data_IF_587062576051
#
_entry.id   IF_587062576051
#
_cell.length_a   1.000
_cell.length_b   1.000
_cell.length_c   1.000
_cell.angle_alpha   90.00
_cell.angle_beta   90.00
_cell.angle_gamma   90.00
#
_symmetry.space_group_name_H-M   'P 1'
#
loop_
_entity.id
_entity.type
_entity.pdbx_description
1 polymer ?
#
# COMPACT_ATOMS: atom_id res chain seq x y z
N UNK A 1 16.27 24.81 -14.65
CA UNK A 1 16.65 23.30 -14.14
C UNK A 1 16.19 22.56 -12.97
N UNK A 2 15.38 23.13 -11.90
CA UNK A 2 14.92 22.38 -10.82
C UNK A 2 13.73 21.53 -10.95
N UNK A 3 13.39 20.72 -11.81
CA UNK A 3 12.52 19.75 -12.16
C UNK A 3 12.94 18.52 -12.29
N UNK A 4 14.61 18.55 -12.86
CA UNK A 4 14.76 17.30 -12.82
C UNK A 4 15.88 16.61 -11.55
N UNK A 5 15.70 17.76 -10.47
CA UNK A 5 16.60 16.98 -9.36
C UNK A 5 14.90 16.59 -8.58
N UNK A 6 13.90 17.07 -8.68
CA UNK A 6 12.84 16.58 -7.88
C UNK A 6 12.61 15.15 -8.09
N UNK A 7 12.52 15.04 -9.07
CA UNK A 7 11.81 13.35 -9.62
C UNK A 7 12.98 12.63 -8.85
N UNK A 8 14.62 12.83 -9.57
CA UNK A 8 15.79 12.35 -9.15
C UNK A 8 15.49 12.15 -7.37
N UNK A 9 14.97 12.98 -6.44
CA UNK A 9 15.34 13.01 -5.40
C UNK A 9 14.00 11.54 -4.83
N UNK A 10 12.57 11.93 -5.71
CA UNK A 10 11.64 10.99 -5.96
C UNK A 10 12.13 9.63 -6.26
N UNK A 11 12.78 9.01 -6.75
CA UNK A 11 13.46 7.95 -7.10
C UNK A 11 14.26 7.67 -5.70
N UNK A 12 14.90 8.30 -5.29
CA UNK A 12 15.82 7.56 -4.64
C UNK A 12 15.09 7.44 -2.99
N UNK A 13 14.11 8.73 -2.76
CA UNK A 13 13.05 8.06 -1.57
C UNK A 13 12.39 6.73 -1.62
N UNK A 14 12.02 6.38 -3.08
CA UNK A 14 11.03 5.32 -3.47
C UNK A 14 11.69 3.58 -3.56
N UNK A 15 13.30 4.52 -3.44
CA UNK A 15 14.33 2.73 -3.12
C UNK A 15 14.26 3.19 -1.88
N UNK A 16 14.80 4.26 -1.00
CA UNK A 16 15.16 3.95 -0.03
C UNK A 16 13.73 3.42 1.48
N UNK A 17 12.40 3.78 0.53
CA UNK A 17 11.07 3.16 1.24
C UNK A 17 11.46 1.47 1.25
N UNK A 18 11.75 1.16 0.70
CA UNK A 18 11.65 -0.95 0.27
C UNK A 18 13.06 -1.43 1.43
N UNK A 19 14.24 -0.28 2.02
CA UNK A 19 15.24 -0.45 1.90
C UNK A 19 15.07 -0.85 3.64
N UNK A 20 14.26 0.72 4.25
CA UNK A 20 14.05 0.75 5.40
C UNK A 20 13.27 -0.28 5.85
N UNK A 21 13.35 -0.21 7.79
CA UNK A 21 11.93 -0.96 8.41
C UNK A 21 11.14 0.81 7.99
N UNK A 22 9.86 0.04 7.54
CA UNK A 22 8.42 0.65 7.32
C UNK A 22 8.38 1.60 8.99
N UNK A 23 8.14 0.83 10.25
CA UNK A 23 7.67 1.84 10.71
C UNK A 23 9.04 2.81 11.52
N UNK A 24 9.70 3.22 11.23
CA UNK A 24 10.86 3.77 11.20
C UNK A 24 10.77 5.78 10.38
N UNK A 25 9.82 5.11 9.44
CA UNK A 25 9.10 6.00 8.44
C UNK A 25 8.07 7.02 9.36
N UNK A 26 8.23 8.19 9.31
CA UNK A 26 7.11 9.19 10.07
C UNK A 26 6.23 9.31 8.67
N UNK A 27 4.39 8.94 8.72
CA UNK A 27 3.33 9.28 7.62
C UNK A 27 3.70 10.56 7.50
N UNK A 28 3.19 10.80 8.47
CA UNK A 28 2.90 12.80 8.10
C UNK A 28 3.95 13.35 6.88
N UNK A 29 5.40 12.96 7.52
CA UNK A 29 6.59 14.04 6.68
C UNK A 29 6.83 13.09 5.59
N UNK A 30 6.33 11.60 5.49
CA UNK A 30 6.62 11.17 4.16
C UNK A 30 5.67 11.71 3.21
N UNK A 31 4.35 11.70 3.74
CA UNK A 31 3.43 12.31 2.70
C UNK A 31 3.28 13.35 2.28
N UNK A 32 3.49 14.59 3.18
CA UNK A 32 4.00 16.06 3.03
C UNK A 32 5.30 16.17 1.95
N UNK A 33 6.55 14.84 1.79
CA UNK A 33 7.38 15.24 1.32
C UNK A 33 7.36 14.71 -0.56
N UNK A 34 6.65 13.79 -0.61
CA UNK A 34 5.88 12.47 -1.73
C UNK A 34 4.90 13.64 -2.10
N UNK A 35 3.75 14.53 -1.88
CA UNK A 35 3.06 15.08 -2.38
C UNK A 35 3.36 16.48 -3.13
N UNK A 36 4.56 16.93 -2.59
CA UNK A 36 5.53 18.05 -3.23
C UNK A 36 5.92 17.66 -4.31
N UNK A 37 7.10 16.62 -4.14
CA UNK A 37 7.92 15.70 -5.25
C UNK A 37 7.34 15.35 -6.45
N UNK A 38 6.14 14.23 -6.39
CA UNK A 38 5.61 13.82 -6.96
C UNK A 38 4.05 15.19 -8.07
N UNK A 39 4.43 16.49 -8.19
CA UNK A 39 3.69 17.27 -8.44
C UNK A 39 4.87 18.32 -9.56
N UNK A 40 4.42 18.16 -10.72
CA UNK A 40 3.88 17.32 -11.65
C UNK A 40 4.11 16.13 -11.49
N UNK A 41 3.03 15.26 -11.94
CA UNK A 41 3.53 13.89 -11.75
C UNK A 41 4.57 13.18 -12.71
N UNK A 42 5.68 12.06 -12.30
CA UNK A 42 6.52 11.63 -12.74
C UNK A 42 5.69 10.77 -13.98
N UNK A 43 6.23 10.42 -15.35
CA UNK A 43 5.90 9.29 -16.24
C UNK A 43 6.80 8.07 -16.61
N UNK A 44 8.16 8.55 -15.60
CA UNK A 44 9.44 7.27 -15.69
C UNK A 44 9.63 6.58 -14.34
N UNK A 45 9.09 7.23 -13.55
CA UNK A 45 9.15 6.47 -12.06
C UNK A 45 8.21 5.55 -11.82
N UNK A 46 8.21 4.61 -11.36
CA UNK A 46 7.19 3.43 -10.60
C UNK A 46 6.81 3.80 -9.46
N UNK A 47 6.18 4.30 -9.10
CA UNK A 47 6.00 4.30 -7.80
C UNK A 47 5.05 4.00 -6.96
N UNK A 48 4.86 2.60 -7.21
CA UNK A 48 4.53 1.07 -6.68
C UNK A 48 4.86 0.60 -5.10
N UNK A 49 6.58 1.28 -4.64
CA UNK A 49 6.66 1.18 -3.41
C UNK A 49 6.17 2.44 -2.41
N UNK A 50 6.11 3.78 -2.70
CA UNK A 50 5.81 4.77 -2.20
C UNK A 50 4.28 4.69 -1.97
N UNK A 51 3.37 4.13 -2.95
CA UNK A 51 2.02 4.27 -2.96
C UNK A 51 1.68 2.69 -1.96
N UNK A 52 2.42 1.64 -2.00
CA UNK A 52 1.74 0.59 -0.53
C UNK A 52 2.70 1.15 0.36
N UNK A 53 3.33 2.18 0.68
CA UNK A 53 3.88 2.52 2.16
C UNK A 53 2.54 3.36 2.48
N UNK A 54 1.96 4.40 1.70
CA UNK A 54 1.18 5.57 2.21
C UNK A 54 -0.35 4.86 2.32
N UNK A 55 -0.68 3.58 1.65
CA UNK A 55 -1.83 2.94 1.62
C UNK A 55 -1.59 2.47 3.22
N UNK A 56 -0.83 1.57 3.50
CA UNK A 56 -0.42 1.35 4.84
C UNK A 56 -0.54 2.30 6.18
N UNK A 57 0.39 3.18 5.96
CA UNK A 57 0.37 4.58 6.74
C UNK A 57 -0.35 5.83 6.27
N UNK A 58 -1.73 5.87 6.11
CA UNK A 58 -2.30 7.04 5.90
C UNK A 58 -2.50 8.07 6.76
N UNK A 59 -2.60 9.23 6.71
CA UNK A 59 -2.50 10.53 7.16
C UNK A 59 -3.32 11.47 7.52
N UNK A 60 -4.16 11.65 8.09
CA UNK A 60 -5.52 12.12 7.63
C UNK A 60 -5.02 13.61 7.27
N UNK A 61 -4.45 14.65 8.17
CA UNK A 61 -3.70 15.69 7.87
C UNK A 61 -3.76 16.28 6.52
N UNK A 62 -2.77 15.03 5.94
CA UNK A 62 -2.16 15.35 4.13
C UNK A 62 -3.06 14.33 3.00
N UNK A 63 -4.48 13.86 3.81
CA UNK A 63 -4.72 12.76 2.79
C UNK A 63 -5.31 13.23 1.80
N UNK A 64 -5.90 14.84 1.67
CA UNK A 64 -6.28 15.32 0.65
C UNK A 64 -5.30 15.32 -0.45
N UNK A 65 -4.42 16.19 -0.19
CA UNK A 65 -3.16 16.14 -1.19
C UNK A 65 -2.36 14.93 -1.24
N UNK A 66 -2.25 14.19 -0.93
CA UNK A 66 -1.46 12.77 -1.16
C UNK A 66 -2.77 12.17 -2.04
N UNK A 67 -3.76 11.98 -1.73
CA UNK A 67 -4.80 11.15 -2.46
C UNK A 67 -4.64 11.06 -4.01
N UNK A 68 -4.79 12.92 -4.08
CA UNK A 68 -4.88 13.82 -5.81
C UNK A 68 -3.82 13.42 -6.66
N UNK A 69 -2.54 13.48 -5.39
CA UNK A 69 -1.27 13.59 -5.99
C UNK A 69 -0.96 12.00 -6.49
N UNK A 70 -1.84 10.57 -5.81
CA UNK A 70 -1.31 9.20 -6.60
C UNK A 70 -2.40 9.33 -7.76
N UNK A 71 -4.02 10.01 -7.40
CA UNK A 71 -4.97 9.65 -8.56
C UNK A 71 -3.79 10.46 -9.64
N UNK A 72 -3.52 11.67 -9.83
CA UNK A 72 -2.89 12.44 -11.03
C UNK A 72 -1.70 11.38 -11.04
N UNK A 73 -0.97 11.15 -10.32
CA UNK A 73 0.03 9.98 -11.11
C UNK A 73 -0.54 8.59 -11.80
N UNK A 74 -1.09 7.93 -11.25
CA UNK A 74 -2.08 6.96 -11.38
C UNK A 74 -2.73 7.08 -13.10
N UNK A 75 -3.56 8.16 -13.13
CA UNK A 75 -3.86 9.03 -14.53
C UNK A 75 -2.93 9.31 -15.46
N UNK A 76 -1.55 9.83 -15.10
CA UNK A 76 -0.27 10.19 -16.37
C UNK A 76 0.18 8.97 -16.30
N UNK A 77 0.62 8.01 -15.40
CA UNK A 77 1.93 7.32 -15.43
C UNK A 77 1.20 5.73 -16.45
N UNK A 78 -0.36 5.28 -15.78
CA UNK A 78 -1.14 4.65 -16.70
C UNK A 78 -0.54 3.00 -15.91
N UNK A 79 -2.42 2.84 -15.88
CA UNK A 79 -2.09 1.87 -15.21
C UNK A 79 -1.98 0.14 -15.36
N UNK A 80 -1.45 0.14 -16.44
CA UNK A 80 -0.71 -0.54 -16.99
C UNK A 80 1.01 -0.82 -17.02
N UNK A 81 1.24 0.20 -16.39
CA UNK A 81 2.53 0.31 -16.42
C UNK A 81 3.14 0.29 -14.70
N UNK A 82 2.34 0.41 -14.22
CA UNK A 82 2.42 -0.07 -12.56
C UNK A 82 3.07 -1.11 -12.18
N UNK A 83 4.21 -1.21 -11.58
CA UNK A 83 4.50 -2.99 -11.46
C UNK A 83 3.82 -3.85 -10.22
N UNK A 84 2.81 -2.79 -9.49
CA UNK A 84 2.00 -3.16 -8.01
C UNK A 84 0.86 -2.80 -8.10
N UNK A 85 -0.32 -3.99 -8.49
CA UNK A 85 -1.32 -3.70 -8.77
C UNK A 85 -2.20 -3.61 -7.36
N UNK A 86 -1.22 -4.39 -6.59
CA UNK A 86 -1.80 -4.29 -4.96
C UNK A 86 -1.76 -3.42 -4.43
N UNK A 87 -0.92 -2.25 -4.79
CA UNK A 87 -0.60 -1.04 -3.97
C UNK A 87 -1.69 -0.44 -4.27
N UNK A 88 -1.79 -0.48 -5.44
CA UNK A 88 -3.04 0.56 -6.19
C UNK A 88 -4.29 -0.36 -5.74
N UNK A 89 -4.55 -1.28 -5.51
CA UNK A 89 -6.36 -1.32 -5.02
C UNK A 89 -6.05 -0.96 -3.54
N UNK A 90 -5.16 -1.55 -2.78
CA UNK A 90 -5.46 -1.12 -1.71
C UNK A 90 -5.64 0.53 -1.32
N UNK A 91 -4.59 1.32 -1.95
CA UNK A 91 -5.07 2.73 -1.77
C UNK A 91 -6.40 2.92 -2.84
N UNK A 92 -6.38 2.59 -3.53
CA UNK A 92 -8.30 3.00 -4.14
C UNK A 92 -9.18 2.42 -3.28
N UNK A 93 -8.87 1.16 -2.59
CA UNK A 93 -9.89 0.77 -1.34
C UNK A 93 -9.95 1.94 -0.31
N UNK A 94 -8.99 2.49 -0.16
CA UNK A 94 -9.18 3.67 1.03
C UNK A 94 -9.62 4.87 0.36
N UNK A 95 -9.50 5.16 -0.34
CA UNK A 95 -10.45 6.53 -1.44
C UNK A 95 -11.93 6.56 -1.25
N UNK A 96 -11.93 4.83 -1.55
CA UNK A 96 -13.91 4.76 -1.64
C UNK A 96 -14.50 4.53 0.69
N UNK A 97 -13.52 4.02 1.00
CA UNK A 97 -14.09 3.68 2.16
C UNK A 97 -13.81 5.00 3.03
N UNK A 98 -15.08 5.46 3.61
CA UNK A 98 -15.61 6.73 4.33
C UNK A 98 -14.73 6.27 5.79
N UNK A 99 -14.97 5.42 6.43
CA UNK A 99 -14.74 4.68 8.06
C UNK A 99 -13.57 4.78 7.95
N UNK A 100 -12.30 4.81 7.46
CA UNK A 100 -11.13 4.53 7.23
C UNK A 100 -10.76 5.35 8.23
N UNK A 101 -9.70 4.75 9.15
CA UNK A 101 -8.76 5.62 10.27
C UNK A 101 -7.68 5.51 10.00
N UNK A 102 -6.98 7.21 10.62
CA UNK A 102 -5.50 6.86 10.74
C UNK A 102 -4.73 6.13 11.35
N UNK A 103 -3.06 6.07 11.64
CA UNK A 103 -2.86 5.46 12.82
C UNK A 103 -3.07 6.00 14.44
N UNK A 104 -3.41 7.30 14.05
CA UNK A 104 -4.04 8.17 15.66
C UNK A 104 -5.27 7.38 15.72
N UNK A 105 -5.86 7.00 15.18
CA UNK A 105 -7.28 7.58 14.97
C UNK A 105 -8.20 7.90 14.76
N UNK A 106 -7.97 9.28 13.92
CA UNK A 106 -8.20 9.98 13.71
C UNK A 106 -9.34 9.65 11.94
N UNK A 107 -10.48 10.60 11.65
CA UNK A 107 -11.14 9.84 10.19
C UNK A 107 -10.28 10.52 9.39
N UNK A 108 -9.99 9.57 8.45
CA UNK A 108 -8.99 10.11 7.23
C UNK A 108 -9.59 11.17 6.16
N UNK A 109 -10.72 11.50 6.31
CA UNK A 109 -11.27 12.52 6.08
C UNK A 109 -11.70 13.62 6.51
N UNK A 110 -11.48 13.94 7.85
CA UNK A 110 -11.74 14.85 8.85
C UNK A 110 -11.57 16.46 8.47
N UNK A 111 -10.65 16.29 7.65
CA UNK A 111 -10.13 17.92 7.06
C UNK A 111 -10.24 18.10 5.57
N UNK A 112 -11.16 16.94 4.81
CA UNK A 112 -10.84 17.48 3.48
C UNK A 112 -12.71 17.73 3.53
N UNK A 113 -13.09 19.36 2.66
CA UNK A 113 -13.73 19.54 2.02
C UNK A 113 -14.80 17.93 1.59
N UNK A 114 -16.54 17.98 2.11
CA UNK A 114 -17.11 17.43 0.98
C UNK A 114 -16.76 16.58 -0.54
N UNK A 115 -17.32 18.00 -1.03
CA UNK A 115 -16.81 18.00 -2.26
C UNK A 115 -15.43 17.64 -2.88
N UNK A 116 -13.97 17.22 -2.19
CA UNK A 116 -13.37 17.23 -2.57
C UNK A 116 -13.22 15.37 -2.25
N UNK A 117 -13.52 15.23 -1.37
CA UNK A 117 -13.78 13.74 -0.80
C UNK A 117 -14.61 13.20 -1.97
N UNK A 118 -15.96 13.46 -2.19
CA UNK A 118 -16.97 13.17 -3.29
C UNK A 118 -15.97 12.99 -4.56
N UNK A 119 -15.31 13.53 -5.15
CA UNK A 119 -14.49 13.11 -6.43
C UNK A 119 -13.38 12.60 -6.07
N UNK A 120 -12.74 12.48 -5.82
CA UNK A 120 -11.56 11.54 -4.85
C UNK A 120 -11.78 10.34 -4.68
N UNK A 121 -13.19 9.59 -4.28
CA UNK A 121 -13.94 8.57 -3.88
C UNK A 121 -14.65 8.19 -5.33
N UNK A 122 -14.82 9.25 -6.39
CA UNK A 122 -15.51 9.03 -7.58
C UNK A 122 -14.21 8.51 -8.55
N UNK A 123 -13.28 9.12 -8.62
CA UNK A 123 -12.23 9.19 -9.56
C UNK A 123 -11.30 7.81 -9.00
N UNK A 124 -11.14 7.22 -7.70
CA UNK A 124 -10.74 5.62 -7.24
C UNK A 124 -11.89 4.87 -7.72
N UNK A 125 -13.18 5.20 -8.07
CA UNK A 125 -14.30 3.91 -8.33
C UNK A 125 -13.42 3.65 -9.42
N UNK A 126 -13.36 4.64 -10.13
CA UNK A 126 -13.33 4.99 -11.69
C UNK A 126 -12.43 3.56 -12.53
N UNK A 127 -10.87 3.84 -11.57
CA UNK A 127 -9.64 3.94 -11.31
C UNK A 127 -9.50 2.41 -10.72
N UNK A 128 -10.82 1.64 -9.86
CA UNK A 128 -11.25 0.18 -9.46
C UNK A 128 -11.53 -0.35 -10.53
N UNK A 129 -12.29 0.38 -11.32
CA UNK A 129 -13.23 -0.77 -12.50
C UNK A 129 -12.22 -0.97 -13.29
N UNK A 130 -10.80 0.42 -13.83
CA UNK A 130 -10.51 -0.29 -15.07
C UNK A 130 -9.30 -1.25 -14.49
N UNK A 131 -8.65 -1.31 -13.37
CA UNK A 131 -8.08 -2.14 -12.53
C UNK A 131 -8.48 -3.03 -12.81
N UNK A 132 -9.90 -4.04 -12.55
CA UNK A 132 -10.50 -4.53 -12.49
C UNK A 132 -10.50 -5.57 -13.88
N UNK A 133 -11.39 -4.49 -14.81
CA UNK A 133 -10.91 -4.73 -16.35
C UNK A 133 -9.30 -5.44 -16.63
N UNK A 134 -8.33 -4.64 -16.44
CA UNK A 134 -6.79 -5.14 -17.37
C UNK A 134 -6.64 -5.97 -16.62
N UNK A 135 -7.23 -6.58 -14.94
CA UNK A 135 -6.46 -7.90 -14.03
C UNK A 135 -7.16 -9.04 -14.74
N UNK A 136 -8.64 -8.94 -15.38
CA UNK A 136 -9.31 -10.12 -15.78
C UNK A 136 -9.15 -10.56 -17.51
N UNK A 137 -8.50 -9.47 -18.23
CA UNK A 137 -8.23 -9.39 -19.82
C UNK A 137 -6.68 -9.63 -19.73
N UNK A 138 -5.47 -9.60 -18.99
CA UNK A 138 -4.23 -10.41 -18.58
C UNK A 138 -4.79 -11.94 -18.41
N UNK A 139 -5.42 -12.18 -17.20
CA UNK A 139 -5.72 -13.48 -17.22
C UNK A 139 -6.13 -14.22 -18.17
N UNK A 140 -7.57 -13.83 -18.64
CA UNK A 140 -7.39 -14.20 -20.05
C UNK A 140 -6.61 -14.33 -21.60
N UNK A 141 -5.99 -13.74 -21.61
CA UNK A 141 -4.81 -13.65 -21.89
C UNK A 141 -3.71 -14.55 -21.95
N UNK A 142 -3.46 -14.82 -20.91
CA UNK A 142 -2.24 -15.80 -20.42
C UNK A 142 -2.59 -17.15 -20.58
N UNK A 143 -4.41 -17.53 -20.46
CA UNK A 143 -4.68 -18.89 -20.80
C UNK A 143 -4.90 -19.77 -22.04
N UNK A 144 -4.93 -18.16 -22.97
CA UNK A 144 -5.05 -18.41 -24.54
C UNK A 144 -3.58 -18.83 -24.72
N UNK A 145 -2.29 -18.41 -24.19
CA UNK A 145 -1.23 -18.30 -24.58
C UNK A 145 -1.25 -20.28 -24.40
N UNK A 146 -1.52 -20.72 -23.58
CA UNK A 146 -1.31 -22.64 -23.54
C UNK A 146 -1.81 -22.95 -24.24
N UNK A 147 -2.82 -22.67 -25.91
CA UNK A 147 -3.64 -23.57 -26.42
C UNK A 147 -3.55 -22.85 -27.70
N UNK A 148 -2.07 -22.29 -28.60
CA UNK A 148 -1.70 -22.27 -29.59
C UNK A 148 -0.01 -22.64 -29.81
N UNK A 149 0.57 -23.11 -30.38
CA UNK A 149 1.92 -23.20 -30.56
C UNK A 149 1.93 -22.69 -32.04
N UNK A 150 2.22 -21.68 -32.15
CA UNK A 150 2.37 -20.76 -33.67
C UNK A 150 3.92 -19.54 -33.14
N UNK A 151 4.76 -20.44 -34.26
CA UNK A 151 6.12 -19.32 -34.26
C UNK A 151 5.82 -18.36 -35.31
N UNK A 152 5.93 -17.32 -34.47
CA UNK A 152 6.01 -16.13 -35.80
C UNK A 152 6.85 -14.60 -35.04
N UNK A 153 7.99 -14.44 -35.69
CA UNK A 153 8.74 -13.19 -35.58
C UNK A 153 8.35 -11.91 -35.01
N UNK A 154 9.04 -11.57 -33.85
CA UNK A 154 9.08 -10.26 -33.84
C UNK A 154 8.31 -8.84 -34.05
N UNK A 155 8.57 -7.66 -33.44
CA UNK A 155 10.01 -6.79 -32.64
C UNK A 155 9.49 -6.10 -31.75
N UNK A 156 10.98 -6.15 -30.77
CA UNK A 156 10.96 -4.83 -29.91
C UNK A 156 9.67 -4.34 -29.12
N UNK A 157 9.27 -5.08 -27.88
CA UNK A 157 8.98 -4.02 -26.97
C UNK A 157 10.21 -3.92 -26.09
N UNK A 158 10.44 -2.37 -25.63
CA UNK A 158 11.01 -1.87 -24.47
C UNK A 158 10.38 -2.50 -23.35
N UNK A 159 11.19 -3.41 -23.09
CA UNK A 159 10.88 -3.69 -21.64
C UNK A 159 11.43 -2.81 -20.60
N UNK A 160 10.66 -2.30 -19.62
CA UNK A 160 10.75 -2.12 -18.51
C UNK A 160 11.13 -3.41 -17.48
N UNK A 161 12.02 -3.37 -16.78
CA UNK A 161 12.39 -4.49 -15.90
C UNK A 161 11.82 -3.58 -14.67
N UNK A 162 10.62 -4.38 -14.45
CA UNK A 162 10.50 -4.49 -12.71
C UNK A 162 11.28 -6.01 -11.99
N UNK A 163 12.32 -5.17 -11.58
CA UNK A 163 13.22 -6.13 -10.63
C UNK A 163 12.58 -6.45 -9.75
N UNK A 164 11.72 -7.79 -10.00
CA UNK A 164 11.80 -8.53 -8.91
C UNK A 164 12.85 -9.39 -8.57
N UNK A 165 13.38 -9.22 -6.85
CA UNK A 165 14.48 -9.70 -6.69
C UNK A 165 14.45 -11.42 -6.49
N UNK A 166 14.40 -12.13 -7.79
CA UNK A 166 14.15 -13.75 -7.41
C UNK A 166 15.75 -14.54 -6.90
N UNK A 167 15.74 -14.76 -5.40
CA UNK A 167 16.58 -15.60 -5.08
C UNK A 167 16.18 -16.05 -3.77
N UNK A 168 15.75 -17.18 -3.78
CA UNK A 168 16.00 -18.18 -2.71
C UNK A 168 15.80 -19.82 -3.05
N UNK A 169 16.92 -20.13 -2.97
CA UNK A 169 16.99 -21.66 -3.62
C UNK A 169 16.14 -22.80 -2.76
N UNK A 170 15.39 -23.11 -3.66
CA UNK A 170 14.49 -25.07 -3.59
C UNK A 170 15.48 -25.60 -3.53
N UNK A 171 15.74 -26.52 -2.57
CA UNK A 171 15.73 -28.35 -2.72
C UNK A 171 16.58 -28.39 -1.18
N UNK A 172 15.83 -29.32 -0.79
CA UNK A 172 15.31 -30.68 -0.84
C UNK A 172 14.45 -31.31 0.03
N UNK A 173 13.61 -32.11 -0.68
CA UNK A 173 12.13 -33.48 -0.53
C UNK A 173 13.23 -34.30 0.98
N UNK A 174 12.28 -34.23 1.63
CA UNK A 174 12.09 -35.71 2.42
C UNK A 174 11.15 -36.01 2.76
N UNK A 175 10.28 -37.34 2.81
CA UNK A 175 9.03 -37.35 3.16
C UNK A 175 8.24 -37.55 4.37
N UNK A 176 7.05 -37.59 4.51
CA UNK A 176 6.79 -37.47 6.51
C UNK A 176 6.57 -38.88 7.18
N UNK A 177 7.39 -39.02 7.95
CA UNK A 177 6.69 -40.25 9.06
C UNK A 177 6.40 -40.04 10.46
N UNK A 178 4.99 -40.68 11.01
CA UNK A 178 4.22 -40.88 11.68
C UNK A 178 3.57 -42.34 11.19
N UNK A 179 3.60 -42.56 12.53
CA UNK A 179 2.88 -42.33 14.11
C UNK A 179 2.89 -43.34 14.74
N UNK A 180 2.93 -43.03 16.18
CA UNK A 180 2.41 -43.87 17.54
C UNK A 180 2.54 -43.63 18.81
N UNK A 181 1.26 -42.75 19.63
CA UNK A 181 0.50 -43.09 20.77
C UNK A 181 1.57 -44.02 21.66
N UNK A 182 1.65 -43.64 23.22
CA UNK A 182 0.57 -43.10 24.00
C UNK A 182 1.31 -42.69 25.56
N UNK A 183 0.53 -42.38 26.68
CA UNK A 183 0.36 -41.03 27.53
C UNK A 183 1.53 -41.05 28.59
N UNK A 184 1.06 -39.36 29.11
CA UNK A 184 1.21 -39.92 30.84
C UNK A 184 -0.03 -38.47 31.03
N UNK A 185 -0.30 -38.22 32.14
CA UNK A 185 -1.34 -37.34 32.19
C UNK A 185 -1.01 -36.44 33.97
N UNK A 186 -1.16 -35.12 33.45
CA UNK A 186 -1.31 -34.71 35.17
C UNK A 186 -1.58 -33.01 34.59
N UNK A 187 -2.87 -32.57 34.28
CA UNK A 187 -4.33 -31.83 35.14
C UNK A 187 -3.14 -30.32 35.16
N UNK A 188 -4.86 -29.43 35.35
CA UNK A 188 -4.27 -28.03 34.97
C UNK A 188 -4.36 -27.21 36.53
N UNK A 189 -3.91 -26.07 36.06
CA UNK A 189 -4.34 -24.68 36.76
C UNK A 189 -4.83 -23.63 36.07
N UNK A 190 -6.19 -22.64 36.46
CA UNK A 190 -6.86 -21.56 35.91
C UNK A 190 -6.04 -20.41 35.97
N UNK A 191 -6.20 -19.75 34.83
CA UNK A 191 -6.29 -17.93 35.13
C UNK A 191 -6.85 -17.80 36.38
N UNK A 192 -6.71 -15.96 36.23
CA UNK A 192 -6.89 -15.24 34.58
C UNK A 192 -6.20 -13.76 35.30
N UNK A 193 -6.22 -13.16 34.17
CA UNK A 193 -5.62 -11.37 34.18
C UNK A 193 -5.95 -10.59 35.61
N UNK A 194 -5.33 -9.38 35.77
CA UNK A 194 -5.89 -8.80 36.15
C UNK A 194 -5.67 -7.02 35.92
N UNK A 195 -6.20 -6.23 35.25
CA UNK A 195 -6.70 -5.08 35.43
C UNK A 195 -8.06 -4.33 35.49
N UNK A 196 -8.28 -3.27 36.31
CA UNK A 196 -8.14 -2.19 36.74
C UNK A 196 -7.46 -1.51 38.02
N UNK A 197 -7.00 -0.39 38.03
CA UNK A 197 -7.25 0.85 39.27
C UNK A 197 -7.42 2.11 37.95
N UNK A 198 -8.75 2.39 37.75
CA UNK A 198 -8.70 3.38 38.22
C UNK A 198 -9.64 3.89 39.71
N UNK A 199 -9.14 4.57 40.68
CA UNK A 199 -9.51 5.86 41.31
C UNK A 199 -8.22 6.94 42.09
N UNK A 200 -9.01 8.12 42.22
CA UNK A 200 -8.95 8.91 43.00
C UNK A 200 -7.10 9.94 42.20
N UNK A 201 -7.77 11.16 42.51
CA UNK A 201 -8.06 12.39 42.87
C UNK A 201 -8.68 13.46 42.32
N UNK A 202 -9.85 13.87 42.72
CA UNK A 202 -10.46 14.98 42.72
C UNK A 202 -10.23 15.56 43.77
N UNK A 203 -10.43 17.51 43.90
CA UNK A 203 -10.57 18.42 44.92
C UNK A 203 -9.28 18.68 45.46
N UNK A 204 -8.77 19.85 45.17
CA UNK A 204 -8.79 20.88 46.17
C UNK A 204 -8.96 22.51 45.60
N UNK A 205 -10.32 22.71 45.52
CA UNK A 205 -10.17 24.29 45.56
C UNK A 205 -10.02 24.90 47.35
N UNK A 206 -9.70 26.32 47.51
CA UNK A 206 -10.20 26.92 48.50
C UNK A 206 -10.03 28.31 47.65
N UNK A 207 -11.88 28.92 47.88
CA UNK A 207 -12.08 30.10 48.48
C UNK A 207 -11.34 30.77 49.41
N UNK A 208 -10.64 32.15 49.29
CA UNK A 208 -11.09 33.41 49.94
C UNK A 208 -11.53 34.74 48.67
#
# INVERSE_FOLDING_TARGET
>A
MVEDRRHEILREINEFVQEVGQSRLGPLSLSSVFSVLASPPPTDIDLSPLIDYLSRYPHGRTWKETSDTIIAYINSFGLSQICSSVAVRRFLHLCVDPEYRDAHGNDLWWSTPDEDEMRIRREAEILSASTSYLSFHSSSLTLQQFSTAVPLLLPSRITVHCRIPANLPMNLLHPPITPRHLPNRAQPDHLPCPSPLIHLLRSATPTE
#
